data_IF_508869291734
#
_entry.id   IF_508869291734
#
_cell.length_a   1.000
_cell.length_b   1.000
_cell.length_c   1.000
_cell.angle_alpha   90.00
_cell.angle_beta   90.00
_cell.angle_gamma   90.00
#
_symmetry.space_group_name_H-M   'P 1'
#
loop_
_entity.id
_entity.type
_entity.pdbx_description
1 polymer ?
#
# COMPACT_ATOMS: atom_id res chain seq x y z
N UNK A 1 -4.66 -12.15 -16.81
CA UNK A 1 -5.34 -12.42 -15.52
C UNK A 1 -5.89 -11.45 -14.55
N UNK A 2 -7.04 -11.51 -14.36
CA UNK A 2 -7.38 -10.22 -13.26
C UNK A 2 -7.95 -10.72 -12.21
N UNK A 3 -6.80 -10.24 -11.03
CA UNK A 3 -7.13 -10.45 -9.39
C UNK A 3 -6.45 -11.48 -9.17
N UNK A 4 -4.96 -11.92 -9.64
CA UNK A 4 -3.88 -12.45 -9.12
C UNK A 4 -3.25 -11.55 -8.14
N UNK A 5 -2.81 -10.19 -8.48
CA UNK A 5 -2.14 -9.52 -7.80
C UNK A 5 -2.88 -9.29 -6.32
N UNK A 6 -4.40 -9.28 -6.34
CA UNK A 6 -5.07 -9.17 -5.63
C UNK A 6 -5.37 -10.02 -4.34
N UNK A 7 -5.62 -11.38 -5.05
CA UNK A 7 -5.39 -12.75 -4.16
C UNK A 7 -3.94 -12.96 -3.64
N UNK A 8 -2.72 -13.05 -4.41
CA UNK A 8 -1.64 -12.99 -3.69
C UNK A 8 -1.45 -12.05 -2.45
N UNK A 9 -1.78 -10.92 -2.73
CA UNK A 9 -1.35 -9.97 -2.06
C UNK A 9 -2.10 -10.18 -0.43
N UNK A 10 -3.44 -10.65 -0.34
CA UNK A 10 -4.45 -11.01 0.48
C UNK A 10 -3.90 -12.39 1.26
N UNK A 11 -3.90 -13.06 0.77
CA UNK A 11 -2.92 -14.74 1.03
C UNK A 11 -1.70 -14.29 1.62
N UNK A 12 -0.79 -13.62 1.15
CA UNK A 12 0.16 -13.45 1.56
C UNK A 12 -0.30 -12.30 3.62
N UNK A 13 -0.65 -11.39 3.23
CA UNK A 13 -1.12 -10.76 4.59
C UNK A 13 -1.77 -11.64 5.43
N UNK A 14 -2.58 -12.73 4.89
CA UNK A 14 -3.44 -13.34 5.98
C UNK A 14 -2.38 -14.51 6.63
N UNK A 15 -1.65 -14.77 5.84
CA UNK A 15 -0.82 -15.78 6.58
C UNK A 15 0.79 -15.51 6.71
N UNK A 16 1.28 -14.54 6.60
CA UNK A 16 2.37 -13.97 7.25
C UNK A 16 2.64 -12.86 7.73
N UNK A 17 1.66 -11.94 7.63
CA UNK A 17 1.95 -10.71 8.74
C UNK A 17 0.15 -10.74 9.29
N UNK A 18 -0.46 -11.64 9.41
CA UNK A 18 -1.96 -11.56 9.79
C UNK A 18 -1.85 -11.27 11.72
N UNK A 19 -0.58 -10.70 12.28
CA UNK A 19 0.01 -10.35 13.61
C UNK A 19 0.43 -8.86 13.48
N UNK A 20 0.61 -8.65 12.53
CA UNK A 20 0.48 -6.99 12.18
C UNK A 20 -0.50 -5.75 12.21
N UNK A 21 -0.10 -4.94 13.08
CA UNK A 21 -1.07 -3.99 12.89
C UNK A 21 -1.55 -3.27 11.71
N UNK A 22 -0.15 -2.48 10.92
CA UNK A 22 -0.30 -2.19 9.69
C UNK A 22 0.96 -2.44 8.61
N UNK A 23 0.61 -2.57 7.79
CA UNK A 23 1.59 -2.68 6.67
C UNK A 23 1.66 -1.58 5.49
N UNK A 24 2.57 -1.18 5.63
CA UNK A 24 3.30 -0.23 4.61
C UNK A 24 3.24 -1.00 3.39
N UNK A 25 2.20 -0.22 2.50
CA UNK A 25 2.32 -0.24 0.94
C UNK A 25 3.43 0.40 -0.09
N UNK A 26 3.87 1.08 0.49
CA UNK A 26 5.03 2.10 -0.65
C UNK A 26 3.77 3.14 -0.80
N UNK A 27 4.66 4.03 -1.35
CA UNK A 27 4.39 5.68 -2.34
C UNK A 27 4.04 4.68 -4.29
N UNK A 28 2.64 5.48 -4.49
CA UNK A 28 2.54 5.44 -6.10
C UNK A 28 3.32 6.17 -6.94
N UNK A 29 4.50 6.49 -6.93
CA UNK A 29 5.34 7.29 -7.70
C UNK A 29 4.41 8.34 -8.48
N UNK A 30 3.16 8.90 -7.95
CA UNK A 30 2.63 10.16 -8.97
C UNK A 30 1.76 8.93 -10.21
N UNK A 31 1.31 7.44 -10.44
CA UNK A 31 1.28 6.64 -11.15
C UNK A 31 -0.40 6.89 -10.83
N UNK A 32 -1.29 7.36 -11.72
CA UNK A 32 -2.49 7.32 -11.37
C UNK A 32 -3.51 5.89 -11.57
N UNK A 33 -2.71 4.76 -12.33
CA UNK A 33 -3.16 3.72 -12.33
C UNK A 33 -2.73 2.73 -10.86
N UNK A 34 -1.49 3.15 -10.51
CA UNK A 34 -0.35 2.43 -9.15
C UNK A 34 -1.83 3.60 -8.13
N UNK A 35 -2.02 4.23 -7.57
CA UNK A 35 -2.64 4.87 -6.88
C UNK A 35 -4.15 4.63 -6.33
N UNK A 36 -4.70 4.21 -8.06
CA UNK A 36 -6.25 3.69 -8.12
C UNK A 36 -5.94 2.53 -7.13
N UNK A 37 -5.12 1.53 -7.70
CA UNK A 37 -4.92 0.09 -7.15
C UNK A 37 -4.63 0.19 -5.47
N UNK A 38 -3.69 1.31 -5.19
CA UNK A 38 -3.44 0.85 -3.61
C UNK A 38 -5.13 1.59 -3.00
N UNK A 39 -5.18 2.90 -3.35
CA UNK A 39 -6.06 3.05 -2.32
C UNK A 39 -7.76 1.43 -2.53
N UNK A 40 -7.98 1.23 -3.80
CA UNK A 40 -8.16 -0.12 -3.63
C UNK A 40 -8.01 -0.99 -2.51
N UNK A 41 -7.22 -1.28 -1.63
CA UNK A 41 -6.85 -1.94 -0.70
C UNK A 41 -7.50 -1.10 0.75
N UNK A 42 -8.55 0.05 0.21
CA UNK A 42 -8.82 0.46 1.67
C UNK A 42 -7.71 1.07 2.82
N UNK A 43 -7.19 1.70 2.41
CA UNK A 43 -5.75 1.99 3.73
C UNK A 43 -6.48 2.98 4.44
N UNK A 44 -6.10 2.77 5.87
CA UNK A 44 -6.49 3.72 6.66
C UNK A 44 -5.99 4.92 6.74
N UNK A 45 -4.37 4.96 6.05
CA UNK A 45 -4.14 6.33 5.93
C UNK A 45 -2.65 6.59 4.57
N UNK A 46 -3.06 7.60 3.83
CA UNK A 46 -2.07 7.78 3.21
C UNK A 46 -0.73 8.83 3.76
N UNK A 47 0.55 8.38 3.64
CA UNK A 47 1.23 9.03 4.80
C UNK A 47 1.61 9.83 3.65
N UNK A 48 1.84 11.78 3.99
CA UNK A 48 2.49 12.59 3.27
C UNK A 48 3.87 12.60 3.91
N UNK A 49 5.08 12.45 3.18
CA UNK A 49 6.73 12.63 3.16
C UNK A 49 6.81 14.18 3.03
N UNK A 50 7.68 14.93 3.56
CA UNK A 50 7.87 15.84 3.99
C UNK A 50 9.56 15.96 3.78
N UNK A 51 10.57 17.18 3.42
CA UNK A 51 12.36 17.28 3.05
C UNK A 51 12.25 18.59 3.83
N UNK A 52 12.50 18.44 4.57
CA UNK A 52 12.65 19.71 5.83
C UNK A 52 14.11 20.04 5.50
N UNK A 53 14.91 21.07 5.38
CA UNK A 53 15.90 21.94 4.99
C UNK A 53 15.96 22.63 6.37
N UNK A 54 16.90 22.79 7.27
CA UNK A 54 17.06 24.21 8.34
C UNK A 54 18.95 24.73 7.47
N UNK A 55 18.56 26.09 7.72
CA UNK A 55 19.84 26.62 8.03
C UNK A 55 20.79 26.67 8.82
#
# INVERSE_FOLDING_TARGET
MNGLYTITNQQFCENEWGHVEYINREQDLGIEGIRKAKLSYHPVKMINKYLVEIE
#
